data_IF_870808040668
#
_entry.id   IF_870808040668
#
_cell.length_a   1.000
_cell.length_b   1.000
_cell.length_c   1.000
_cell.angle_alpha   90.00
_cell.angle_beta   90.00
_cell.angle_gamma   90.00
#
_symmetry.space_group_name_H-M   'P 1'
#
loop_
_entity.id
_entity.type
_entity.pdbx_description
1 polymer ?
#
# COMPACT_ATOMS: atom_id res chain seq x y z
N UNK A 1 -22.91 -13.59 -6.72
CA UNK A 1 -22.77 -13.08 -8.00
C UNK A 1 -21.12 -13.29 -8.12
N UNK A 2 -20.80 -13.70 -9.52
CA UNK A 2 -19.44 -14.03 -9.79
C UNK A 2 -18.71 -12.55 -9.89
N UNK A 3 -17.47 -12.82 -8.87
CA UNK A 3 -17.00 -11.71 -10.04
C UNK A 3 -15.85 -11.54 -11.14
N UNK A 4 -15.63 -10.37 -11.69
CA UNK A 4 -15.01 -10.09 -12.91
C UNK A 4 -13.45 -10.44 -12.93
N UNK A 5 -13.25 -10.65 -14.27
CA UNK A 5 -11.55 -10.93 -14.13
C UNK A 5 -11.01 -9.97 -13.73
N UNK A 6 -11.39 -8.36 -13.88
CA UNK A 6 -10.77 -7.28 -13.29
C UNK A 6 -10.58 -7.04 -12.29
N UNK A 7 -12.36 -7.62 -11.22
CA UNK A 7 -11.80 -7.33 -10.08
C UNK A 7 -10.83 -8.24 -9.51
N UNK A 8 -11.02 -9.73 -9.75
CA UNK A 8 -9.95 -10.64 -9.50
C UNK A 8 -8.41 -10.10 -9.84
N UNK A 9 -8.03 -9.35 -10.79
CA UNK A 9 -7.06 -8.90 -11.01
C UNK A 9 -6.59 -7.98 -10.07
N UNK A 10 -7.37 -6.94 -9.94
CA UNK A 10 -7.24 -5.77 -8.76
C UNK A 10 -6.37 -6.54 -7.42
N UNK A 11 -7.59 -7.72 -6.66
CA UNK A 11 -7.51 -7.75 -5.89
C UNK A 11 -6.09 -8.80 -5.55
N UNK A 12 -5.37 -9.61 -6.81
CA UNK A 12 -3.91 -10.02 -7.01
C UNK A 12 -3.10 -8.38 -6.63
N UNK A 13 -3.47 -7.81 -7.17
CA UNK A 13 -2.74 -6.31 -7.33
C UNK A 13 -2.28 -5.68 -5.90
N UNK A 14 -3.97 -6.24 -5.17
CA UNK A 14 -3.69 -5.70 -3.54
C UNK A 14 -3.09 -6.81 -2.94
N UNK A 15 -2.38 -7.81 -2.82
CA UNK A 15 -1.92 -8.83 -2.41
C UNK A 15 -0.27 -8.66 -2.58
N UNK A 16 0.17 -7.87 -3.79
CA UNK A 16 1.70 -7.59 -4.19
C UNK A 16 1.82 -6.77 -3.34
N UNK A 17 0.78 -5.74 -3.33
CA UNK A 17 1.25 -4.18 -2.16
C UNK A 17 1.50 -4.87 -1.03
N UNK A 18 0.08 -6.00 -0.33
CA UNK A 18 0.87 -6.38 0.94
C UNK A 18 2.08 -7.28 1.37
N UNK A 19 2.82 -7.86 0.24
CA UNK A 19 3.70 -8.46 0.20
C UNK A 19 4.76 -7.33 0.50
N UNK A 20 4.57 -6.21 -0.33
CA UNK A 20 5.53 -5.18 -0.36
C UNK A 20 5.89 -4.50 0.92
N UNK A 21 4.18 -4.06 1.70
CA UNK A 21 4.46 -3.51 3.11
C UNK A 21 4.93 -4.65 4.07
N UNK A 22 4.91 -5.62 3.74
CA UNK A 22 5.77 -6.49 4.69
C UNK A 22 6.90 -6.24 4.77
N UNK A 23 7.30 -6.79 3.82
CA UNK A 23 9.10 -6.34 3.79
C UNK A 23 9.51 -4.65 4.24
N UNK A 24 8.90 -3.40 4.13
CA UNK A 24 8.46 -2.45 4.92
C UNK A 24 8.77 -2.10 6.72
N UNK A 25 8.21 -3.30 6.49
CA UNK A 25 7.21 -3.52 8.22
C UNK A 25 8.83 -4.21 8.98
N UNK A 26 9.20 -5.56 7.57
CA UNK A 26 10.64 -6.25 8.85
C UNK A 26 11.75 -5.37 8.73
N UNK A 27 11.83 -4.54 7.74
CA UNK A 27 12.96 -3.58 7.43
C UNK A 27 13.08 -2.28 8.39
N UNK A 28 12.29 -2.13 8.99
CA UNK A 28 12.06 -0.84 9.73
C UNK A 28 13.17 -1.03 11.34
N UNK A 29 13.16 -2.36 12.04
CA UNK A 29 13.94 -1.86 12.88
C UNK A 29 15.43 -1.99 12.98
N UNK A 30 15.63 -1.98 11.47
CA UNK A 30 17.23 -2.01 10.97
C UNK A 30 17.30 -0.53 10.72
N UNK A 31 17.12 0.36 10.80
CA UNK A 31 16.57 2.45 10.31
C UNK A 31 16.87 2.75 11.75
N UNK A 32 18.01 3.67 11.25
CA UNK A 32 18.25 4.80 12.29
C UNK A 32 17.24 6.07 12.27
N UNK A 33 16.93 6.10 13.92
CA UNK A 33 15.87 7.43 13.56
C UNK A 33 15.85 8.38 13.11
N UNK A 34 16.67 8.77 12.34
CA UNK A 34 16.33 10.23 11.48
C UNK A 34 16.36 9.27 9.70
N UNK A 35 16.70 7.89 9.71
CA UNK A 35 16.17 7.38 8.42
C UNK A 35 15.00 7.07 8.79
N UNK A 36 14.22 6.66 9.95
CA UNK A 36 12.52 6.71 9.52
C UNK A 36 12.04 7.53 9.70
N UNK A 37 12.50 8.51 10.16
CA UNK A 37 11.70 9.64 10.21
C UNK A 37 11.37 10.60 8.51
N UNK A 38 12.98 9.75 7.74
CA UNK A 38 12.75 10.21 6.23
C UNK A 38 11.74 9.36 5.54
N UNK A 39 12.03 8.00 6.18
CA UNK A 39 10.39 6.75 5.04
C UNK A 39 9.42 7.53 5.65
N UNK A 40 9.05 8.01 6.55
CA UNK A 40 8.15 7.92 7.21
C UNK A 40 7.20 9.73 6.14
N UNK A 41 7.79 10.56 6.10
CA UNK A 41 7.86 11.16 5.40
C UNK A 41 7.44 11.15 3.61
N UNK A 42 8.24 10.00 3.09
CA UNK A 42 8.45 9.61 2.08
C UNK A 42 6.80 8.76 1.67
N UNK A 43 6.53 8.04 3.10
CA UNK A 43 5.51 7.29 2.54
C UNK A 43 3.90 8.31 2.76
N UNK A 44 4.13 9.47 3.43
CA UNK A 44 3.07 10.25 3.98
C UNK A 44 2.70 10.67 2.87
N UNK A 45 3.81 10.96 1.41
CA UNK A 45 3.96 12.07 0.36
C UNK A 45 3.37 11.26 -0.68
N UNK A 46 3.52 9.93 -0.80
CA UNK A 46 3.37 8.79 -1.87
C UNK A 46 1.36 9.09 -1.94
N UNK A 47 1.38 9.05 -3.08
CA UNK A 47 0.71 9.39 -4.13
C UNK A 47 0.56 8.57 -5.84
N UNK A 48 -0.38 7.81 -6.10
CA UNK A 48 -2.01 7.85 -4.98
C UNK A 48 -1.27 6.83 -4.04
N UNK A 49 -2.29 6.79 -2.97
CA UNK A 49 -1.66 5.57 -1.58
C UNK A 49 -3.37 5.07 -1.46
N UNK A 50 -2.94 3.93 -0.52
CA UNK A 50 -4.71 3.34 -0.19
C UNK A 50 -6.00 3.80 -0.44
N UNK A 51 -5.57 4.87 0.63
CA UNK A 51 -6.80 5.56 1.19
C UNK A 51 -7.67 6.25 -0.38
N UNK A 52 -6.92 6.76 -1.05
CA UNK A 52 -7.16 7.17 -2.62
C UNK A 52 -7.69 6.08 -3.30
N UNK A 53 -7.68 4.95 -3.39
CA UNK A 53 -8.11 3.61 -4.14
C UNK A 53 -9.29 3.34 -3.64
N UNK A 54 -9.57 3.39 -1.70
CA UNK A 54 -10.57 2.93 -1.11
C UNK A 54 -12.11 3.88 -1.60
N UNK A 55 -11.14 5.17 -1.81
CA UNK A 55 -12.42 6.58 -1.60
C UNK A 55 -13.00 6.42 -3.32
N UNK A 56 -11.90 6.05 -4.35
CA UNK A 56 -12.34 5.04 -5.66
C UNK A 56 -13.34 4.41 -5.81
N UNK A 57 -13.30 3.24 -5.14
CA UNK A 57 -13.83 1.81 -4.91
C UNK A 57 -14.87 2.46 -4.23
N UNK A 58 -15.45 2.99 -3.41
CA UNK A 58 -16.45 3.19 -2.87
C UNK A 58 -17.49 4.91 -3.01
N UNK A 59 -16.94 4.80 -3.95
CA UNK A 59 -17.38 6.70 -4.49
C UNK A 59 -19.12 5.88 -5.43
N UNK A 60 -19.88 6.25 -5.05
CA UNK A 60 -21.40 6.32 -6.15
C UNK A 60 -21.18 7.12 -7.31
#
# INVERSE_FOLDING_TARGET
MPLSGEAIRLMNYIDDVAVTLRRILATVPVLLPEERARVAEHLQHSNPNAEDVMKALTAK
#
